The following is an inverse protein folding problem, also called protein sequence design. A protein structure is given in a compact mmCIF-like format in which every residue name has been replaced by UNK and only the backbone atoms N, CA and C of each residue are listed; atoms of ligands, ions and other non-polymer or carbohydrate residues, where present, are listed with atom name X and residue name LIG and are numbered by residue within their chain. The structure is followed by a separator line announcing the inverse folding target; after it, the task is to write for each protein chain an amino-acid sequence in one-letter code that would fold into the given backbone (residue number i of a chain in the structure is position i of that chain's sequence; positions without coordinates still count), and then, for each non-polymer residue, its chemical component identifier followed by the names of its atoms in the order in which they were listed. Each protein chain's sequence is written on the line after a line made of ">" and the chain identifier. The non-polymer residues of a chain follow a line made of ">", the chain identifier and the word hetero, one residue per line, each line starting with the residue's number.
data_IF_396611320127
#
_entry.id   IF_396611320127
#
_cell.length_a   1.000
_cell.length_b   1.000
_cell.length_c   1.000
_cell.angle_alpha   90.00
_cell.angle_beta   90.00
_cell.angle_gamma   90.00
#
_symmetry.space_group_name_H-M   'P 1'
#
loop_
_entity.id
_entity.type
_entity.pdbx_description
1 polymer ?
#
# COMPACT_ATOMS: atom_id res chain seq x y z
N UNK A 1 -20.53 -34.41 -9.61
CA UNK A 1 -19.85 -33.72 -9.83
C UNK A 1 -21.01 -32.30 -10.00
N UNK A 2 -20.31 -31.25 -9.63
CA UNK A 2 -21.20 -30.33 -9.13
C UNK A 2 -20.93 -29.30 -10.01
N UNK A 3 -22.27 -28.74 -10.50
CA UNK A 3 -22.78 -27.88 -11.88
C UNK A 3 -21.71 -26.81 -11.07
N UNK A 4 -20.83 -25.73 -12.19
CA UNK A 4 -20.47 -24.41 -12.34
C UNK A 4 -21.41 -23.56 -11.97
N UNK A 5 -21.64 -22.89 -10.87
CA UNK A 5 -22.34 -21.46 -10.75
C UNK A 5 -22.06 -20.80 -11.96
N UNK A 6 -22.96 -19.96 -12.58
CA UNK A 6 -22.40 -18.82 -13.47
C UNK A 6 -22.06 -17.93 -13.04
N UNK A 7 -20.95 -17.13 -13.21
CA UNK A 7 -20.70 -15.85 -12.48
C UNK A 7 -22.00 -14.83 -13.07
N UNK A 8 -22.65 -14.44 -12.20
CA UNK A 8 -23.66 -13.37 -12.51
C UNK A 8 -23.31 -12.29 -12.70
N UNK A 9 -23.76 -11.14 -13.00
CA UNK A 9 -23.52 -9.69 -13.61
C UNK A 9 -21.93 -9.33 -13.86
N UNK A 10 -21.49 -8.07 -13.90
CA UNK A 10 -20.12 -7.54 -14.58
C UNK A 10 -19.03 -8.41 -14.29
N UNK A 11 -18.61 -8.68 -13.27
CA UNK A 11 -17.79 -10.12 -13.02
C UNK A 11 -17.51 -11.51 -14.66
N UNK A 12 -18.96 -11.28 -15.45
CA UNK A 12 -18.59 -12.05 -16.48
C UNK A 12 -17.72 -11.64 -17.46
N UNK A 13 -17.67 -10.36 -17.47
CA UNK A 13 -16.60 -9.79 -18.54
C UNK A 13 -15.33 -9.40 -18.22
N UNK A 14 -15.12 -9.91 -17.01
CA UNK A 14 -13.27 -9.81 -16.25
C UNK A 14 -12.75 -10.94 -16.44
N UNK A 15 -11.45 -10.93 -16.68
CA UNK A 15 -10.74 -12.06 -16.77
C UNK A 15 -10.41 -12.11 -15.40
N UNK A 16 -10.28 -13.79 -15.21
CA UNK A 16 -10.05 -14.62 -14.29
C UNK A 16 -8.87 -13.69 -13.45
N UNK A 17 -9.51 -13.58 -11.84
CA UNK A 17 -8.25 -13.37 -11.03
C UNK A 17 -8.50 -11.09 -11.05
N UNK A 18 -9.36 -10.76 -11.89
CA UNK A 18 -9.60 -9.73 -12.00
C UNK A 18 -10.67 -9.39 -10.29
N UNK A 19 -10.40 -8.34 -9.76
CA UNK A 19 -10.98 -7.92 -8.66
C UNK A 19 -11.63 -6.72 -9.03
N UNK A 20 -13.05 -5.89 -8.85
CA UNK A 20 -14.06 -5.05 -9.22
C UNK A 20 -14.29 -3.94 -7.80
N UNK A 21 -13.85 -3.63 -6.88
CA UNK A 21 -14.31 -2.99 -6.09
C UNK A 21 -15.29 -1.94 -6.02
N UNK A 22 -16.54 -1.48 -5.53
CA UNK A 22 -17.14 -0.44 -5.67
C UNK A 22 -17.98 0.42 -4.63
N UNK A 23 -17.81 0.92 -4.60
CA UNK A 23 -19.12 2.07 -3.00
C UNK A 23 -18.40 2.89 -2.33
N UNK A 24 -18.39 2.81 -1.49
CA UNK A 24 -18.14 3.68 -0.07
C UNK A 24 -17.22 2.70 0.76
N UNK A 25 -17.85 1.58 1.32
CA UNK A 25 -17.75 0.91 2.23
C UNK A 25 -16.81 -0.22 1.66
N UNK A 26 -16.60 -0.55 0.67
CA UNK A 26 -15.69 -1.24 -0.23
C UNK A 26 -14.38 -1.25 -0.74
N UNK A 27 -14.59 -0.07 -1.61
CA UNK A 27 -13.71 0.72 -2.10
C UNK A 27 -12.87 1.86 -0.95
N UNK A 28 -14.00 3.07 -0.54
CA UNK A 28 -13.69 4.14 -0.02
C UNK A 28 -12.94 3.56 1.39
N UNK A 29 -13.20 2.87 2.64
CA UNK A 29 -13.00 2.74 3.72
C UNK A 29 -11.73 2.11 3.69
N UNK A 30 -11.33 0.76 2.35
CA UNK A 30 -10.09 -0.21 2.56
C UNK A 30 -9.11 0.88 1.90
N UNK A 31 -9.47 1.81 1.17
CA UNK A 31 -8.44 2.41 0.27
C UNK A 31 -7.77 3.51 1.90
N UNK A 32 -8.50 4.14 2.76
CA UNK A 32 -8.41 5.00 3.60
C UNK A 32 -7.79 4.03 4.54
N UNK A 33 -7.85 3.16 5.24
CA UNK A 33 -7.31 1.91 6.22
C UNK A 33 -6.14 1.79 5.79
N UNK A 34 -6.20 1.77 4.23
CA UNK A 34 -4.73 1.25 4.12
C UNK A 34 -3.10 2.28 4.04
N UNK A 35 -4.08 3.42 3.97
CA UNK A 35 -3.49 4.98 3.62
C UNK A 35 -2.79 5.36 5.25
N UNK A 36 -3.91 4.81 6.52
CA UNK A 36 -4.29 5.39 7.82
C UNK A 36 -2.80 4.23 8.59
N UNK A 37 -2.95 2.80 8.05
CA UNK A 37 -1.93 2.11 8.23
C UNK A 37 -0.71 2.06 8.28
N UNK A 38 -0.58 2.64 7.24
CA UNK A 38 1.05 4.15 6.35
C UNK A 38 1.47 4.57 7.14
N UNK A 39 0.72 5.29 7.69
CA UNK A 39 1.03 6.64 7.92
C UNK A 39 1.25 6.47 9.96
N UNK A 40 0.18 5.39 10.42
CA UNK A 40 0.70 4.75 11.65
C UNK A 40 2.07 4.30 11.99
N UNK A 41 2.76 4.18 10.91
CA UNK A 41 3.93 3.24 10.94
C UNK A 41 4.87 4.55 10.98
N UNK A 42 4.82 5.06 9.94
CA UNK A 42 5.79 6.19 9.62
C UNK A 42 5.75 7.40 10.51
N UNK A 43 4.64 7.65 11.74
CA UNK A 43 4.22 8.72 12.26
C UNK A 43 5.47 8.65 13.73
N UNK A 44 5.92 7.74 13.98
CA UNK A 44 7.05 7.46 14.79
C UNK A 44 8.14 7.60 14.19
N UNK A 45 8.83 7.82 13.45
CA UNK A 45 9.68 8.28 12.93
C UNK A 45 9.75 10.37 12.36
N UNK A 46 8.58 10.29 12.69
CA UNK A 46 8.65 12.01 12.30
C UNK A 46 9.40 12.55 13.58
N UNK A 47 10.11 13.88 13.15
CA UNK A 47 10.61 14.87 14.15
C UNK A 47 12.18 14.56 14.71
N UNK A 48 12.65 15.50 15.25
CA UNK A 48 13.94 15.24 15.94
C UNK A 48 14.19 14.51 17.10
N UNK A 49 12.77 13.75 17.11
CA UNK A 49 13.19 12.54 18.66
C UNK A 49 12.40 11.48 16.97
N UNK A 50 12.42 11.35 16.18
CA UNK A 50 11.61 10.38 15.54
C UNK A 50 12.71 8.91 15.59
N UNK A 51 12.04 7.86 15.42
CA UNK A 51 12.56 6.59 16.05
C UNK A 51 13.21 5.91 14.61
N UNK A 52 14.54 5.56 14.57
CA UNK A 52 15.07 4.63 13.48
C UNK A 52 13.72 3.49 13.30
N UNK A 53 13.81 3.27 11.61
CA UNK A 53 12.97 2.06 11.62
C UNK A 53 13.92 1.37 11.16
N UNK A 54 14.18 -0.29 11.58
CA UNK A 54 15.18 -1.09 10.58
C UNK A 54 14.09 -1.88 9.37
N UNK A 55 14.37 -2.00 8.46
CA UNK A 55 13.73 -2.08 7.16
C UNK A 55 14.77 -3.19 6.41
N UNK A 56 14.52 -4.39 6.29
CA UNK A 56 15.07 -5.15 5.44
C UNK A 56 14.29 -5.87 4.91
N UNK A 57 14.77 -5.34 3.27
CA UNK A 57 14.32 -5.46 1.94
C UNK A 57 14.54 -6.98 1.38
N UNK A 58 13.43 -7.11 -0.05
CA UNK A 58 13.76 -8.86 -0.76
C UNK A 58 15.33 -9.23 -1.12
N UNK A 59 16.21 -8.54 -1.23
CA UNK A 59 17.33 -8.83 -1.33
C UNK A 59 18.65 -8.51 0.38
N UNK A 60 17.72 -8.96 1.27
CA UNK A 60 18.65 -9.09 2.52
C UNK A 60 19.53 -7.92 3.03
N UNK A 61 19.05 -7.00 2.22
CA UNK A 61 19.55 -5.59 2.26
C UNK A 61 19.51 -5.07 3.68
N UNK A 62 20.20 -4.55 4.80
CA UNK A 62 19.69 -3.75 5.98
C UNK A 62 19.84 -2.21 5.66
N UNK A 63 18.45 -1.51 6.13
CA UNK A 63 18.56 0.02 5.99
C UNK A 63 18.07 0.00 7.66
N UNK A 64 18.40 0.94 8.56
CA UNK A 64 18.09 1.89 9.77
C UNK A 64 17.95 3.18 9.54
N UNK A 65 17.28 3.46 9.43
CA UNK A 65 16.46 5.40 8.86
C UNK A 65 15.33 5.75 9.57
N UNK A 66 15.48 7.27 10.06
CA UNK A 66 13.56 7.39 9.60
C UNK A 66 13.35 8.67 9.31
N UNK A 67 14.30 8.68 7.84
CA UNK A 67 13.77 9.01 6.66
C UNK A 67 12.64 7.96 6.41
N UNK A 68 11.51 9.02 6.02
CA UNK A 68 9.79 8.58 5.34
C UNK A 68 9.97 7.57 4.34
N UNK A 69 10.84 8.77 2.83
CA UNK A 69 10.73 8.54 1.76
C UNK A 69 11.75 7.08 1.57
N UNK A 70 12.65 6.69 2.06
CA UNK A 70 13.79 5.76 1.86
C UNK A 70 13.12 4.60 2.58
N UNK A 71 12.06 4.67 3.82
CA UNK A 71 11.78 3.47 4.36
C UNK A 71 10.57 3.28 3.15
N UNK A 72 9.86 4.11 2.48
CA UNK A 72 8.34 3.89 1.94
C UNK A 72 9.18 3.12 0.09
N UNK A 73 10.37 3.58 -0.01
CA UNK A 73 10.93 2.72 -1.66
C UNK A 73 11.44 1.57 -1.31
N UNK A 74 12.16 1.37 0.33
CA UNK A 74 12.54 -0.51 0.16
C UNK A 74 11.80 -0.92 1.11
N UNK A 75 10.25 -0.68 1.20
CA UNK A 75 9.10 -1.22 1.50
C UNK A 75 7.89 -1.77 0.38
N UNK A 76 7.47 -2.95 0.43
CA UNK A 76 6.95 -3.89 -0.91
C UNK A 76 5.38 -3.31 -0.48
N UNK A 77 4.77 -2.47 -0.96
CA UNK A 77 3.14 -2.11 -1.02
C UNK A 77 2.95 -2.58 -2.44
N UNK A 78 1.59 -3.17 -1.91
CA UNK A 78 0.93 -3.88 -2.44
C UNK A 78 -0.30 -3.38 -3.37
N UNK A 79 -0.81 -2.65 -1.91
CA UNK A 79 -1.86 -1.72 -2.13
C UNK A 79 -1.87 -0.15 -2.92
N UNK A 80 -3.26 -0.19 -3.94
CA UNK A 80 -2.80 0.51 -5.16
C UNK A 80 -2.67 2.12 -4.21
N UNK A 81 -3.83 1.94 -3.79
CA UNK A 81 -4.03 3.98 -3.05
C UNK A 81 -2.98 4.19 -2.13
N UNK A 82 -2.21 3.54 -1.22
CA UNK A 82 -1.00 3.41 -0.26
C UNK A 82 0.76 3.78 -1.56
N UNK A 83 0.63 3.22 -2.76
CA UNK A 83 1.09 3.84 -3.80
C UNK A 83 1.77 4.96 -4.55
N UNK A 84 0.05 5.35 -4.35
CA UNK A 84 0.15 6.54 -5.10
C UNK A 84 1.20 7.87 -3.91
N UNK A 85 0.37 7.36 -2.56
CA UNK A 85 1.12 8.41 -1.31
C UNK A 85 2.67 8.30 -1.65
N UNK A 86 3.60 7.30 -1.58
CA UNK A 86 5.01 6.69 -2.42
C UNK A 86 5.26 7.55 -3.37
N UNK A 87 4.88 7.58 -4.33
CA UNK A 87 4.65 8.36 -5.52
C UNK A 87 4.59 9.96 -5.37
N UNK A 88 3.97 10.67 -4.97
CA UNK A 88 3.99 12.10 -3.85
C UNK A 88 5.13 12.13 -3.03
N UNK A 89 5.53 11.11 -2.09
CA UNK A 89 7.10 11.56 -0.99
C UNK A 89 8.08 10.76 -2.09
N UNK A 90 8.27 10.38 -3.04
CA UNK A 90 9.20 10.90 -3.86
C UNK A 90 9.36 11.58 -4.83
N UNK A 91 8.06 12.02 -5.10
CA UNK A 91 8.50 13.73 -6.05
C UNK A 91 8.50 14.45 -4.99
N UNK A 92 8.47 14.69 -3.88
CA UNK A 92 9.12 15.54 -3.11
C UNK A 92 10.33 15.44 -2.53
N UNK A 93 10.75 14.55 -2.56
CA UNK A 93 12.10 14.19 -2.22
C UNK A 93 13.01 14.47 -3.30
N UNK A 94 12.57 14.74 -4.54
CA UNK A 94 13.27 14.76 -5.99
C UNK A 94 13.31 16.41 -6.12
N UNK A 95 12.25 17.27 -5.49
CA UNK A 95 12.67 18.78 -5.37
C UNK A 95 13.80 19.18 -4.49
#
# INVERSE_FOLDING_TARGET
>A
MAMNIPKSGYNRFMKEGAQHFKGTDEAVLRNIEACVELASQLRSAYGPNGMNKMVINHIEKLFVTNDAATILKELDIQHPAAKIIIMASQMQEKQ
#
